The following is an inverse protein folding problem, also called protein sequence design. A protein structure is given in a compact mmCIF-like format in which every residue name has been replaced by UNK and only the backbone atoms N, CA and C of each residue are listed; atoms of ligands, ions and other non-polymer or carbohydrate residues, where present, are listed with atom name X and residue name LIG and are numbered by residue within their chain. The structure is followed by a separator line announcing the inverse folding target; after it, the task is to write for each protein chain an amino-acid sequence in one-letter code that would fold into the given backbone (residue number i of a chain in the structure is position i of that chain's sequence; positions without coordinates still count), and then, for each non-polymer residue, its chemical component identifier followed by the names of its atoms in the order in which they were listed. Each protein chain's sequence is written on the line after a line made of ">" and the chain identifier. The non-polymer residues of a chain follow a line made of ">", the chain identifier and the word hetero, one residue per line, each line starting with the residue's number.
data_IF_049466421369
#
_entry.id   IF_049466421369
#
_cell.length_a   1.000
_cell.length_b   1.000
_cell.length_c   1.000
_cell.angle_alpha   90.00
_cell.angle_beta   90.00
_cell.angle_gamma   90.00
#
_symmetry.space_group_name_H-M   'P 1'
#
loop_
_entity.id
_entity.type
_entity.pdbx_description
1 polymer ?
#
# COMPACT_ATOMS: atom_id res chain seq x y z
N UNK A 1 11.57 46.57 20.70
CA UNK A 1 12.19 47.83 20.51
C UNK A 1 11.07 48.59 19.61
N UNK A 2 10.85 48.68 18.33
CA UNK A 2 9.35 48.67 17.40
C UNK A 2 8.37 49.27 18.55
N UNK A 3 8.01 48.72 19.08
CA UNK A 3 6.73 48.83 19.76
C UNK A 3 6.98 50.38 20.95
N UNK A 4 7.59 50.46 21.24
CA UNK A 4 8.46 51.88 21.98
C UNK A 4 8.61 53.08 21.41
N UNK A 5 8.79 52.56 19.74
CA UNK A 5 9.36 53.83 19.17
C UNK A 5 7.64 54.28 18.57
N UNK A 6 6.71 53.58 17.98
CA UNK A 6 5.27 53.96 17.53
C UNK A 6 4.57 54.59 18.57
N UNK A 7 4.70 53.89 19.95
CA UNK A 7 3.91 55.04 21.36
C UNK A 7 4.48 56.24 21.16
N UNK A 8 5.98 56.30 20.97
CA UNK A 8 6.36 58.11 20.75
C UNK A 8 6.11 58.29 19.91
N UNK A 9 6.15 58.36 18.61
CA UNK A 9 5.74 58.90 17.53
C UNK A 9 4.00 59.39 17.56
N UNK A 10 3.12 58.56 17.80
CA UNK A 10 1.86 58.81 18.34
C UNK A 10 1.54 59.62 19.36
N UNK A 11 2.52 59.56 20.60
CA UNK A 11 2.21 61.16 21.50
C UNK A 11 3.03 62.11 20.73
N UNK A 12 3.63 62.16 19.89
CA UNK A 12 3.94 63.48 19.16
C UNK A 12 2.68 64.11 18.17
N UNK A 13 1.76 62.94 17.65
CA UNK A 13 1.19 63.24 16.86
C UNK A 13 0.26 63.81 17.32
N UNK A 14 -0.60 63.03 18.40
CA UNK A 14 -1.26 63.78 19.32
C UNK A 14 -1.08 64.86 19.65
N UNK A 15 0.07 65.21 20.39
CA UNK A 15 0.15 66.90 20.61
C UNK A 15 0.31 67.58 19.69
N UNK A 16 0.12 67.48 18.41
CA UNK A 16 -0.13 68.46 17.86
C UNK A 16 -1.45 68.75 17.66
N UNK A 17 -2.49 68.08 18.03
CA UNK A 17 -3.75 68.02 17.34
C UNK A 17 -4.56 68.88 18.57
N UNK A 18 -5.44 69.93 18.13
CA UNK A 18 -6.75 70.26 19.76
C UNK A 18 -7.28 69.10 20.10
N UNK A 19 -7.35 69.72 21.53
CA UNK A 19 -8.40 68.83 22.72
C UNK A 19 -9.38 67.93 21.69
N UNK A 20 -10.21 68.69 21.52
CA UNK A 20 -11.41 67.72 20.63
C UNK A 20 -11.17 66.51 19.41
N UNK A 21 -9.63 66.89 18.88
CA UNK A 21 -9.18 66.20 17.69
C UNK A 21 -8.64 64.78 18.41
N UNK A 22 -8.03 65.49 19.37
CA UNK A 22 -6.89 64.37 20.27
C UNK A 22 -8.33 63.17 20.81
N UNK A 23 -9.09 63.58 21.66
CA UNK A 23 -10.11 62.82 21.96
C UNK A 23 -10.57 62.30 21.31
N UNK A 24 -11.03 62.28 19.78
CA UNK A 24 -11.39 61.61 18.83
C UNK A 24 -10.88 60.66 18.26
N UNK A 25 -9.69 61.06 17.79
CA UNK A 25 -8.48 59.80 17.78
C UNK A 25 -7.93 58.58 18.89
N UNK A 26 -8.04 58.88 19.90
CA UNK A 26 -8.06 58.17 21.25
C UNK A 26 -8.92 56.86 20.78
N UNK A 27 -10.50 57.67 21.09
CA UNK A 27 -11.24 56.71 20.93
C UNK A 27 -11.50 56.16 19.69
N UNK A 28 -11.18 56.56 18.47
CA UNK A 28 -11.31 55.44 17.35
C UNK A 28 -9.70 54.79 17.88
N UNK A 29 -8.16 54.84 18.42
CA UNK A 29 -7.43 53.33 18.55
C UNK A 29 -8.22 52.58 19.31
N UNK A 30 -8.90 53.35 20.43
CA UNK A 30 -9.46 52.24 21.52
C UNK A 30 -10.14 51.44 21.21
N UNK A 31 -11.11 52.00 19.61
CA UNK A 31 -12.04 50.58 19.12
C UNK A 31 -11.27 49.64 18.59
N UNK A 32 -10.31 50.01 17.76
CA UNK A 32 -9.26 49.27 17.05
C UNK A 32 -8.92 48.66 17.98
N UNK A 33 -7.91 48.93 19.31
CA UNK A 33 -7.72 47.96 20.36
C UNK A 33 -8.81 47.09 20.73
N UNK A 34 -10.09 47.40 20.45
CA UNK A 34 -11.04 46.43 21.57
C UNK A 34 -11.21 45.18 20.25
N UNK A 35 -11.62 45.82 18.98
CA UNK A 35 -10.83 44.71 17.38
C UNK A 35 -10.38 43.98 17.41
N UNK A 36 -9.37 44.23 17.84
CA UNK A 36 -8.08 43.38 17.93
C UNK A 36 -8.09 42.25 19.07
N UNK A 37 -8.54 43.17 20.13
CA UNK A 37 -8.57 42.28 21.68
C UNK A 37 -9.50 40.84 20.99
N UNK A 38 -10.47 41.20 20.70
CA UNK A 38 -11.98 40.13 20.08
C UNK A 38 -11.40 39.20 19.66
N UNK A 39 -10.73 39.41 18.15
CA UNK A 39 -10.19 38.53 17.29
C UNK A 39 -9.23 38.08 17.83
N UNK A 40 -8.27 38.44 18.83
CA UNK A 40 -6.89 37.37 19.37
C UNK A 40 -7.92 36.21 20.45
N UNK A 41 -9.15 36.75 20.94
CA UNK A 41 -9.87 35.92 21.97
C UNK A 41 -10.55 34.83 20.92
N UNK A 42 -11.21 35.54 19.96
CA UNK A 42 -11.71 34.45 18.99
C UNK A 42 -10.48 33.08 18.68
N UNK A 43 -9.50 33.59 18.04
CA UNK A 43 -8.25 32.57 17.94
C UNK A 43 -8.17 31.99 19.01
N UNK A 44 -7.54 32.46 20.23
CA UNK A 44 -7.26 31.61 22.05
C UNK A 44 -8.45 30.38 21.79
N UNK A 45 -9.65 30.81 21.69
CA UNK A 45 -11.03 30.13 21.86
C UNK A 45 -10.91 28.75 20.89
N UNK A 46 -10.55 29.21 19.17
CA UNK A 46 -10.13 28.05 18.83
C UNK A 46 -8.92 27.44 18.83
N UNK A 47 -7.70 27.48 19.14
CA UNK A 47 -6.72 27.33 19.39
C UNK A 47 -6.90 26.37 20.04
N UNK A 48 -7.71 26.59 22.01
CA UNK A 48 -7.85 25.79 22.78
C UNK A 48 -8.88 24.27 22.61
N UNK A 49 -9.82 24.76 21.59
CA UNK A 49 -10.96 23.51 21.00
C UNK A 49 -9.94 22.69 20.31
N UNK A 50 -8.97 23.26 19.17
CA UNK A 50 -8.17 22.23 18.74
C UNK A 50 -7.26 21.10 19.16
N UNK A 51 -6.54 21.72 21.03
CA UNK A 51 -5.68 21.20 21.52
C UNK A 51 -6.66 20.46 22.65
N UNK A 52 -8.12 20.78 22.81
CA UNK A 52 -9.00 20.00 23.29
C UNK A 52 -9.01 18.27 22.38
N UNK A 53 -9.11 18.85 21.22
CA UNK A 53 -9.50 17.84 20.20
C UNK A 53 -8.48 16.81 20.15
N UNK A 54 -6.94 17.22 19.85
CA UNK A 54 -5.97 16.56 19.53
C UNK A 54 -5.91 15.66 20.99
N UNK A 55 -5.90 16.25 21.91
CA UNK A 55 -6.06 15.21 23.26
C UNK A 55 -6.85 14.13 23.15
N UNK A 56 -8.47 14.19 22.66
CA UNK A 56 -9.20 13.24 22.57
C UNK A 56 -8.85 12.08 21.34
N UNK A 57 -8.20 12.68 20.64
CA UNK A 57 -7.70 12.21 19.42
C UNK A 57 -6.45 11.34 19.93
N UNK A 58 -5.15 11.89 20.66
CA UNK A 58 -4.32 10.36 20.89
C UNK A 58 -5.00 9.76 22.76
N UNK A 59 -6.15 10.15 22.86
CA UNK A 59 -6.13 9.07 23.91
C UNK A 59 -7.41 8.32 23.30
N UNK A 60 -7.74 8.35 22.34
CA UNK A 60 -8.66 7.36 20.88
C UNK A 60 -7.37 6.90 19.92
N UNK A 61 -6.55 7.02 20.38
CA UNK A 61 -5.54 6.44 19.53
C UNK A 61 -5.41 4.82 20.39
N UNK A 62 -5.78 3.85 19.40
CA UNK A 62 -5.51 2.34 20.28
C UNK A 62 -3.83 1.95 20.34
N UNK A 63 -3.67 1.84 21.45
CA UNK A 63 -2.51 1.59 22.09
C UNK A 63 -1.96 0.71 21.08
N UNK A 64 -0.72 0.56 20.15
CA UNK A 64 -0.47 -0.12 19.52
C UNK A 64 0.43 -1.04 20.05
N UNK A 65 0.04 -2.31 20.30
CA UNK A 65 0.71 -3.21 21.29
C UNK A 65 1.99 -3.43 19.98
N UNK A 66 3.21 -3.42 20.83
CA UNK A 66 4.01 -3.89 20.03
C UNK A 66 4.28 -5.45 19.65
N UNK A 67 4.00 -5.84 18.28
CA UNK A 67 3.66 -7.18 18.04
C UNK A 67 4.96 -7.19 17.80
N UNK A 68 5.53 -8.67 18.15
CA UNK A 68 6.65 -9.27 18.45
C UNK A 68 6.70 -10.08 17.03
N UNK A 69 7.23 -9.81 16.07
CA UNK A 69 7.22 -10.56 15.02
C UNK A 69 7.94 -12.21 14.99
N UNK A 70 8.85 -12.22 16.03
CA UNK A 70 9.41 -13.24 16.18
C UNK A 70 8.35 -14.77 16.81
N UNK A 71 7.67 -13.65 17.76
CA UNK A 71 6.50 -14.73 18.36
C UNK A 71 5.67 -15.31 17.36
N UNK A 72 5.11 -14.24 16.47
CA UNK A 72 4.01 -14.93 15.72
C UNK A 72 4.87 -15.72 14.54
N UNK A 73 6.04 -16.05 14.12
CA UNK A 73 6.43 -16.78 13.33
C UNK A 73 7.04 -18.36 13.77
N UNK A 74 7.07 -17.99 15.58
CA UNK A 74 7.64 -19.24 16.38
C UNK A 74 6.52 -20.69 16.15
N UNK A 75 5.26 -19.60 16.33
CA UNK A 75 3.73 -20.58 16.43
C UNK A 75 3.66 -20.62 15.00
N UNK A 76 3.65 -20.23 13.96
CA UNK A 76 3.10 -20.07 12.72
C UNK A 76 4.29 -21.65 12.29
N UNK A 77 5.35 -21.32 12.25
CA UNK A 77 6.55 -22.19 11.55
C UNK A 77 6.48 -23.24 12.22
N UNK A 78 5.98 -23.61 13.46
CA UNK A 78 5.53 -25.27 13.87
C UNK A 78 4.34 -26.17 13.09
N UNK A 79 3.65 -25.09 12.97
CA UNK A 79 2.30 -25.47 12.33
C UNK A 79 1.79 -25.29 10.53
N UNK A 80 2.91 -24.29 9.71
CA UNK A 80 3.33 -24.48 8.56
C UNK A 80 4.20 -26.04 8.16
N UNK A 81 5.55 -26.18 8.89
CA UNK A 81 6.15 -27.27 8.96
C UNK A 81 5.28 -28.97 9.28
N UNK A 82 4.35 -28.76 10.03
CA UNK A 82 3.37 -29.71 10.34
C UNK A 82 2.22 -29.90 8.98
N UNK A 83 1.94 -28.65 8.42
CA UNK A 83 1.02 -28.47 7.21
C UNK A 83 1.74 -28.64 6.26
N UNK A 84 3.24 -28.71 6.04
CA UNK A 84 4.26 -29.05 4.82
C UNK A 84 4.38 -30.30 4.61
N UNK A 85 4.56 -30.74 6.05
CA UNK A 85 5.03 -32.74 6.26
C UNK A 85 3.79 -33.57 6.25
N UNK A 86 2.58 -33.11 6.46
CA UNK A 86 1.13 -33.32 6.36
C UNK A 86 0.90 -33.59 4.91
N UNK A 87 0.58 -32.49 4.13
CA UNK A 87 0.83 -32.16 2.66
C UNK A 87 1.56 -32.55 1.81
N UNK A 88 3.04 -33.05 2.52
CA UNK A 88 3.82 -33.81 1.54
C UNK A 88 3.48 -35.74 1.98
N UNK A 89 3.03 -36.25 2.92
CA UNK A 89 2.74 -37.37 3.70
C UNK A 89 1.45 -37.56 2.83
N UNK A 90 0.23 -36.51 2.44
CA UNK A 90 -0.63 -36.87 1.80
C UNK A 90 -1.13 -36.32 0.18
N UNK A 91 0.29 -36.04 -0.37
CA UNK A 91 0.01 -35.81 -1.68
C UNK A 91 0.72 -37.10 -2.33
N UNK A 92 0.75 -38.62 -1.35
CA UNK A 92 1.26 -39.47 -2.16
C UNK A 92 -0.61 -40.33 -2.77
N UNK A 93 -1.11 -39.53 -2.29
CA UNK A 93 -2.53 -40.17 -2.67
C UNK A 93 -3.87 -39.23 -2.83
N UNK A 94 -3.85 -37.87 -3.18
CA UNK A 94 -4.36 -36.71 -3.88
C UNK A 94 -4.54 -36.56 -5.18
N UNK A 95 -5.63 -37.88 -6.08
CA UNK A 95 -5.81 -38.26 -7.07
C UNK A 95 -6.74 -36.72 -7.48
N UNK A 96 -6.11 -35.83 -7.64
CA UNK A 96 -7.61 -34.84 -8.16
C UNK A 96 -6.84 -33.81 -8.93
N UNK A 97 -7.19 -34.21 -10.11
CA UNK A 97 -7.21 -32.95 -11.74
C UNK A 97 -7.19 -31.37 -11.76
N UNK A 98 -7.01 -30.88 -10.02
CA UNK A 98 -7.13 -29.09 -9.95
C UNK A 98 -5.53 -28.63 -9.77
N UNK A 99 -5.22 -27.89 -10.92
CA UNK A 99 -4.28 -26.94 -11.08
C UNK A 99 -4.15 -25.41 -10.07
N UNK A 100 -3.51 -24.97 -9.10
CA UNK A 100 -3.47 -24.07 -8.05
C UNK A 100 -3.20 -22.95 -9.13
N UNK A 101 -3.83 -21.88 -8.80
CA UNK A 101 -3.18 -20.72 -9.66
C UNK A 101 -1.61 -20.31 -9.48
N UNK A 102 -0.87 -20.64 -8.13
CA UNK A 102 0.49 -20.41 -8.35
C UNK A 102 1.53 -21.88 -9.35
N UNK A 103 0.68 -22.85 -9.67
CA UNK A 103 1.33 -24.17 -10.34
C UNK A 103 0.86 -23.65 -11.54
N UNK A 104 -0.05 -23.27 -11.98
CA UNK A 104 -0.49 -22.59 -13.29
C UNK A 104 0.62 -21.65 -14.22
N UNK A 105 0.85 -20.26 -13.02
CA UNK A 105 1.40 -19.82 -13.18
C UNK A 105 2.83 -19.74 -13.55
N UNK A 106 3.56 -20.47 -12.84
CA UNK A 106 5.14 -21.08 -12.46
C UNK A 106 5.16 -22.22 -13.70
N UNK A 107 3.97 -22.79 -14.51
CA UNK A 107 4.03 -24.04 -15.48
C UNK A 107 4.41 -22.92 -16.99
N UNK A 108 3.34 -21.68 -16.69
CA UNK A 108 3.42 -20.59 -18.49
C UNK A 108 4.65 -19.79 -17.73
N UNK A 109 5.25 -19.28 -16.64
CA UNK A 109 6.47 -18.82 -17.01
C UNK A 109 7.59 -19.65 -17.67
N UNK A 110 7.70 -21.28 -16.87
CA UNK A 110 9.01 -21.76 -17.65
C UNK A 110 8.79 -22.25 -18.65
N UNK A 111 7.10 -22.62 -19.47
CA UNK A 111 7.21 -22.36 -20.95
C UNK A 111 7.34 -21.30 -21.35
N UNK A 112 6.92 -20.28 -21.35
CA UNK A 112 7.72 -18.81 -21.77
C UNK A 112 9.30 -18.61 -22.17
N UNK A 113 9.61 -18.87 -20.91
CA UNK A 113 11.58 -19.10 -20.89
C UNK A 113 12.20 -19.85 -22.12
N UNK A 114 11.10 -21.14 -21.78
CA UNK A 114 11.49 -22.08 -22.84
C UNK A 114 11.15 -21.84 -24.21
N UNK A 115 9.80 -21.17 -24.70
CA UNK A 115 9.39 -20.84 -25.99
C UNK A 115 10.73 -19.49 -26.62
N UNK A 116 11.13 -18.90 -25.55
CA UNK A 116 12.39 -17.86 -26.33
C UNK A 116 13.20 -18.64 -26.51
N UNK A 117 14.08 -19.84 -25.63
CA UNK A 117 15.15 -20.78 -26.25
C UNK A 117 14.64 -21.56 -27.43
N UNK A 118 13.61 -22.11 -27.49
CA UNK A 118 13.25 -22.84 -28.72
C UNK A 118 13.36 -22.01 -30.13
N UNK A 119 13.09 -20.90 -29.99
CA UNK A 119 13.52 -19.69 -31.23
C UNK A 119 14.37 -19.60 -31.11
N UNK A 120 15.67 -19.55 -30.25
CA UNK A 120 16.96 -19.04 -30.67
C UNK A 120 17.66 -20.44 -30.87
N UNK A 121 17.23 -22.04 -30.67
CA UNK A 121 17.84 -22.84 -31.20
C UNK A 121 17.78 -24.49 -30.17
N UNK A 122 18.24 -25.01 -29.96
CA UNK A 122 18.04 -26.48 -29.56
C UNK A 122 17.69 -26.68 -28.03
N UNK A 123 16.84 -27.03 -27.74
CA UNK A 123 16.29 -27.05 -26.43
C UNK A 123 17.28 -28.20 -25.71
N UNK A 124 17.47 -27.77 -24.60
CA UNK A 124 18.54 -29.03 -23.42
C UNK A 124 17.46 -30.26 -23.19
N UNK A 125 18.06 -31.48 -22.65
CA UNK A 125 17.50 -32.48 -21.92
C UNK A 125 16.38 -32.02 -20.93
N UNK A 126 17.02 -31.18 -20.09
CA UNK A 126 15.85 -30.42 -19.20
C UNK A 126 14.95 -29.96 -19.51
N UNK A 127 15.18 -29.16 -20.78
CA UNK A 127 13.78 -28.36 -21.32
C UNK A 127 13.18 -29.27 -21.38
N UNK A 128 13.45 -30.31 -22.49
CA UNK A 128 12.59 -31.36 -23.30
C UNK A 128 11.67 -32.39 -22.25
N UNK A 129 12.68 -32.84 -21.14
CA UNK A 129 11.59 -33.38 -19.77
C UNK A 129 10.87 -32.53 -19.46
N UNK A 130 11.27 -31.27 -19.00
CA UNK A 130 10.03 -30.18 -18.15
C UNK A 130 8.72 -29.50 -19.64
N UNK A 131 8.94 -29.52 -20.73
CA UNK A 131 7.99 -29.53 -21.26
C UNK A 131 6.74 -30.65 -21.41
N UNK A 132 7.52 -32.33 -21.37
CA UNK A 132 6.87 -33.39 -21.18
C UNK A 132 5.84 -33.48 -19.96
N UNK A 133 6.08 -33.28 -18.63
CA UNK A 133 6.00 -32.75 -17.35
C UNK A 133 4.97 -31.66 -17.21
N UNK A 134 4.94 -30.58 -18.11
CA UNK A 134 4.06 -29.58 -18.12
C UNK A 134 2.83 -29.99 -18.78
N UNK A 135 3.17 -31.01 -20.33
CA UNK A 135 2.67 -31.25 -21.27
C UNK A 135 1.44 -31.80 -20.57
N UNK A 136 1.15 -32.88 -19.88
CA UNK A 136 1.25 -34.18 -19.36
C UNK A 136 -0.39 -33.59 -17.98
N UNK A 137 -0.08 -32.39 -17.72
CA UNK A 137 -0.38 -31.72 -16.73
C UNK A 137 -1.14 -30.89 -17.30
N UNK A 138 -1.41 -30.10 -18.40
CA UNK A 138 -2.10 -29.79 -19.08
C UNK A 138 -3.35 -30.29 -19.76
N UNK A 139 -2.79 -31.18 -20.05
CA UNK A 139 -3.96 -32.43 -20.31
C UNK A 139 -4.48 -32.71 -19.26
N UNK A 140 -3.90 -33.10 -18.51
CA UNK A 140 -5.26 -33.70 -17.70
C UNK A 140 -5.91 -32.42 -16.75
N UNK A 141 -5.59 -31.45 -16.54
CA UNK A 141 -6.54 -30.52 -16.48
C UNK A 141 -7.42 -30.25 -17.23
N UNK A 142 -8.60 -30.48 -16.30
CA UNK A 142 -10.05 -30.06 -16.77
C UNK A 142 -10.61 -28.71 -16.11
N UNK A 143 -11.16 -28.09 -17.27
CA UNK A 143 -11.51 -26.67 -17.46
C UNK A 143 -12.75 -26.62 -16.27
N UNK A 144 -12.86 -27.21 -15.00
CA UNK A 144 -14.23 -26.65 -13.82
C UNK A 144 -13.64 -25.44 -13.38
N UNK A 145 -14.86 -24.81 -12.52
CA UNK A 145 -14.23 -23.56 -12.22
C UNK A 145 -13.39 -22.92 -11.67
N UNK A 146 -12.24 -23.15 -11.98
CA UNK A 146 -11.07 -21.98 -11.03
C UNK A 146 -11.59 -20.57 -11.10
N UNK A 147 -11.04 -19.74 -10.97
CA UNK A 147 -11.01 -18.06 -10.94
C UNK A 147 -10.59 -17.99 -12.22
N UNK A 148 -11.06 -16.99 -13.48
CA UNK A 148 -10.47 -16.35 -14.14
C UNK A 148 -9.27 -16.32 -14.97
N UNK A 149 -8.57 -15.91 -13.96
CA UNK A 149 -7.47 -15.90 -13.93
C UNK A 149 -6.89 -17.11 -14.17
N UNK A 150 -6.78 -18.23 -13.41
CA UNK A 150 -6.23 -19.58 -13.71
C UNK A 150 -6.72 -19.98 -15.02
N UNK A 151 -7.97 -19.87 -15.33
CA UNK A 151 -8.92 -20.30 -16.89
C UNK A 151 -7.37 -19.74 -17.67
N UNK A 152 -7.34 -18.09 -17.65
CA UNK A 152 -6.37 -17.50 -18.47
C UNK A 152 -5.39 -17.89 -18.77
N UNK A 153 -4.50 -18.27 -18.00
CA UNK A 153 -3.28 -18.67 -17.41
C UNK A 153 -3.28 -20.00 -18.07
N UNK A 154 -4.17 -20.96 -17.74
CA UNK A 154 -4.09 -22.37 -18.45
C UNK A 154 -4.17 -22.09 -19.70
N UNK A 155 -5.14 -21.55 -20.51
CA UNK A 155 -5.07 -21.26 -22.20
C UNK A 155 -3.40 -21.10 -22.47
N UNK A 156 -2.97 -19.78 -21.71
CA UNK A 156 -1.51 -19.00 -22.23
C UNK A 156 -0.47 -19.82 -22.14
N UNK A 157 -0.95 -21.22 -21.19
CA UNK A 157 0.50 -22.22 -21.20
C UNK A 157 0.33 -22.73 -21.95
N UNK A 158 -1.36 -23.63 -23.01
CA UNK A 158 -1.47 -24.21 -24.31
C UNK A 158 -0.36 -23.57 -25.21
N UNK A 159 -0.71 -22.35 -25.38
CA UNK A 159 -0.64 -21.42 -26.08
C UNK A 159 0.65 -21.56 -26.78
N UNK A 160 1.75 -21.30 -25.41
CA UNK A 160 3.38 -21.39 -24.98
C UNK A 160 3.69 -23.04 -25.46
N UNK A 161 3.20 -23.45 -24.62
CA UNK A 161 3.55 -25.43 -25.56
C UNK A 161 3.22 -25.55 -26.94
N UNK A 162 2.19 -25.43 -27.18
CA UNK A 162 2.04 -25.32 -28.81
C UNK A 162 2.78 -24.93 -29.66
N UNK A 163 3.89 -23.42 -28.82
CA UNK A 163 4.49 -22.88 -29.99
C UNK A 163 5.86 -23.52 -29.81
N UNK A 164 6.03 -23.87 -28.81
CA UNK A 164 7.10 -24.76 -28.13
C UNK A 164 7.72 -26.05 -29.20
N UNK A 165 6.99 -26.72 -29.00
CA UNK A 165 6.68 -28.01 -30.39
C UNK A 165 6.71 -27.70 -31.71
N UNK A 166 6.10 -26.83 -32.30
CA UNK A 166 6.18 -26.93 -33.71
C UNK A 166 7.52 -25.63 -33.91
N UNK A 167 8.29 -24.69 -33.04
CA UNK A 167 9.12 -24.72 -32.94
C UNK A 167 10.83 -25.92 -33.33
N UNK A 168 10.37 -26.42 -32.16
CA UNK A 168 11.57 -27.23 -31.69
C UNK A 168 11.05 -28.66 -32.94
N UNK A 169 9.85 -28.85 -33.37
CA UNK A 169 9.87 -29.88 -34.29
C UNK A 169 9.50 -31.32 -33.54
N UNK A 170 8.70 -30.87 -32.29
CA UNK A 170 8.68 -32.17 -31.64
C UNK A 170 7.11 -32.67 -31.75
N UNK A 171 6.46 -32.15 -32.69
CA UNK A 171 5.54 -32.08 -33.68
C UNK A 171 4.91 -31.07 -35.09
#
# INVERSE_FOLDING_TARGET
>A
MAENEEIEELKKELSKLNPEAKIKRLKELEEKRKSEISKIEELIKDSEKEIKAEKVAEEIRPKQASIDIQKLFEEEAGQLERTVKSNIRGRANATGDYASLKQAYSDYSKLSDIAYASMMGQLSSAQLEAIDVIGERLDRSKYKPVSQEVANVLVASRAALYKIKKYAGLE
#
